data_IF_980992599002
#
_entry.id   IF_980992599002
#
_cell.length_a   1.000
_cell.length_b   1.000
_cell.length_c   1.000
_cell.angle_alpha   90.00
_cell.angle_beta   90.00
_cell.angle_gamma   90.00
#
_symmetry.space_group_name_H-M   'P 1'
#
loop_
_entity.id
_entity.type
_entity.pdbx_description
1 polymer ?
#
# COMPACT_ATOMS: atom_id res chain seq x y z
N UNK A 1 -34.54 38.30 10.33
CA UNK A 1 -35.06 38.34 8.61
C UNK A 1 -33.94 36.86 8.72
N UNK A 2 -34.21 35.26 8.38
CA UNK A 2 -33.63 34.26 8.24
C UNK A 2 -32.78 34.61 7.42
N UNK A 3 -30.95 34.53 6.65
CA UNK A 3 -30.89 34.90 5.97
C UNK A 3 -30.98 33.63 4.46
N UNK A 4 -30.68 34.20 3.60
CA UNK A 4 -31.11 33.42 2.25
C UNK A 4 -29.64 32.49 1.85
N UNK A 5 -30.17 31.24 1.16
CA UNK A 5 -29.25 30.61 0.76
C UNK A 5 -28.11 30.95 0.44
N UNK A 6 -28.27 31.71 -1.26
CA UNK A 6 -27.15 32.25 -1.77
C UNK A 6 -26.14 33.23 -0.25
N UNK A 7 -26.67 33.45 0.44
CA UNK A 7 -25.97 34.67 1.39
C UNK A 7 -25.29 33.55 2.71
N UNK A 8 -25.85 32.49 2.89
CA UNK A 8 -25.27 31.30 3.49
C UNK A 8 -24.11 30.77 2.83
N UNK A 9 -24.28 30.54 1.77
CA UNK A 9 -23.00 29.92 0.71
C UNK A 9 -21.63 30.75 0.36
N UNK A 10 -22.22 32.02 0.16
CA UNK A 10 -21.13 33.74 -0.26
C UNK A 10 -20.48 33.50 1.46
N UNK A 11 -21.29 33.47 2.24
CA UNK A 11 -20.22 33.52 3.95
C UNK A 11 -19.65 32.05 4.30
N UNK A 12 -19.92 31.52 3.37
CA UNK A 12 -19.18 29.64 3.47
C UNK A 12 -17.99 29.63 2.36
N UNK A 13 -17.68 30.62 1.75
CA UNK A 13 -17.05 30.79 0.53
C UNK A 13 -15.95 31.99 1.31
N UNK A 14 -15.93 32.78 1.76
CA UNK A 14 -15.44 33.93 2.15
C UNK A 14 -14.73 32.92 3.40
N UNK A 15 -15.33 32.29 4.14
CA UNK A 15 -14.59 31.79 5.30
C UNK A 15 -13.76 30.60 5.01
N UNK A 16 -14.02 30.23 3.89
CA UNK A 16 -12.90 28.62 3.35
C UNK A 16 -11.78 29.52 3.02
N UNK A 17 -12.14 30.50 1.86
CA UNK A 17 -10.70 31.14 1.63
C UNK A 17 -10.20 32.10 2.17
N UNK A 18 -10.71 32.46 3.76
CA UNK A 18 -10.41 33.26 4.42
C UNK A 18 -9.01 32.27 5.29
N UNK A 19 -9.92 31.14 5.89
CA UNK A 19 -8.83 30.43 6.31
C UNK A 19 -8.49 29.46 5.57
N UNK A 20 -8.27 29.65 4.22
CA UNK A 20 -7.15 28.63 2.76
C UNK A 20 -8.26 27.06 3.21
N UNK A 21 -9.20 27.07 3.82
CA UNK A 21 -9.65 25.11 3.71
C UNK A 21 -9.15 24.98 2.14
N UNK A 22 -8.91 23.93 2.09
CA UNK A 22 -8.67 23.35 1.34
C UNK A 22 -9.68 21.93 1.02
N UNK A 23 -10.69 21.36 0.10
CA UNK A 23 -11.38 20.14 0.09
C UNK A 23 -10.24 18.90 -0.02
N UNK A 24 -10.05 18.19 0.90
CA UNK A 24 -9.24 17.24 0.35
C UNK A 24 -10.23 16.11 0.54
N UNK A 25 -10.52 15.55 -0.37
CA UNK A 25 -11.48 14.18 -1.06
C UNK A 25 -10.50 13.20 -1.38
N UNK A 26 -11.33 11.88 -0.79
CA UNK A 26 -10.75 11.03 -1.24
C UNK A 26 -11.88 9.91 -1.42
N UNK A 27 -12.07 9.17 -2.43
CA UNK A 27 -13.20 7.90 -3.32
C UNK A 27 -12.36 6.38 -2.25
N UNK A 28 -13.42 5.63 -2.23
CA UNK A 28 -12.07 4.50 -0.99
C UNK A 28 -12.64 3.36 -1.58
N UNK A 29 -12.38 2.25 -1.75
CA UNK A 29 -13.23 0.94 -1.68
C UNK A 29 -13.24 0.70 -0.44
N UNK A 30 -14.39 -0.79 0.25
CA UNK A 30 -14.39 -1.26 1.60
C UNK A 30 -13.82 -1.57 2.25
N UNK A 31 -12.33 -2.26 1.90
CA UNK A 31 -11.30 -2.56 2.89
C UNK A 31 -10.41 -1.31 3.10
N UNK A 32 -10.01 -0.20 2.34
CA UNK A 32 -9.67 1.13 3.07
C UNK A 32 -10.42 2.09 3.66
N UNK A 33 -11.80 1.53 3.56
CA UNK A 33 -12.71 2.32 4.81
C UNK A 33 -13.01 1.54 5.85
N UNK A 34 -12.99 0.60 5.90
CA UNK A 34 -12.93 -0.66 7.27
C UNK A 34 -11.61 -0.20 7.41
N UNK A 35 -11.03 0.18 7.27
CA UNK A 35 -9.00 0.13 7.87
C UNK A 35 -9.31 1.38 8.84
N UNK A 36 -9.88 2.27 8.45
CA UNK A 36 -10.32 3.95 8.62
C UNK A 36 -11.34 3.71 10.09
N UNK A 37 -12.43 2.83 9.65
CA UNK A 37 -13.22 2.88 10.82
C UNK A 37 -12.70 1.82 12.12
N UNK A 38 -11.42 1.01 11.82
CA UNK A 38 -10.54 0.29 12.93
C UNK A 38 -9.51 1.08 13.45
N UNK A 39 -8.90 2.10 12.82
CA UNK A 39 -8.41 3.68 13.07
C UNK A 39 -8.80 4.21 14.24
N UNK A 40 -10.06 4.53 13.53
CA UNK A 40 -11.14 5.58 14.62
C UNK A 40 -11.49 4.81 16.01
N UNK A 41 -11.32 3.28 16.28
CA UNK A 41 -11.74 3.02 17.07
C UNK A 41 -11.12 2.80 18.19
N UNK A 42 -9.80 2.33 17.32
CA UNK A 42 -8.18 2.31 18.64
C UNK A 42 -8.58 4.25 19.02
N UNK A 43 -8.24 4.78 18.01
CA UNK A 43 -8.06 5.93 18.53
C UNK A 43 -9.03 7.22 19.27
N UNK A 44 -9.95 5.93 19.64
CA UNK A 44 -11.49 6.38 20.16
C UNK A 44 -11.78 8.23 19.81
N UNK A 45 -11.85 7.92 18.31
CA UNK A 45 -12.25 9.34 17.61
C UNK A 45 -13.46 8.33 16.43
N UNK A 46 -14.77 9.73 16.36
CA UNK A 46 -15.79 9.65 15.56
C UNK A 46 -16.03 9.85 14.37
N UNK A 47 -15.08 10.97 13.97
CA UNK A 47 -14.99 11.85 12.68
C UNK A 47 -14.02 11.32 11.70
N UNK A 48 -14.04 10.91 10.82
CA UNK A 48 -12.96 10.99 9.62
C UNK A 48 -11.84 11.83 9.50
N UNK A 49 -12.92 12.93 9.31
CA UNK A 49 -11.93 14.40 8.85
C UNK A 49 -11.09 14.45 9.77
N UNK A 50 -11.09 14.05 11.46
CA UNK A 50 -10.10 13.91 12.41
C UNK A 50 -9.28 13.28 12.44
N UNK A 51 -10.12 11.97 12.60
CA UNK A 51 -8.98 10.77 12.44
C UNK A 51 -7.84 10.93 11.49
N UNK A 52 -7.94 11.42 9.55
CA UNK A 52 -7.56 11.67 8.56
C UNK A 52 -6.11 13.21 9.37
N UNK A 53 -6.48 13.93 9.73
CA UNK A 53 -5.75 15.35 10.31
C UNK A 53 -4.85 14.56 10.97
N UNK A 54 -5.02 13.59 12.36
CA UNK A 54 -3.89 13.48 13.24
C UNK A 54 -3.14 12.41 12.86
N UNK A 55 -3.64 11.29 11.99
CA UNK A 55 -2.52 10.58 10.66
C UNK A 55 -1.55 11.11 10.06
N UNK A 56 -2.01 12.21 9.49
CA UNK A 56 -1.01 13.27 8.83
C UNK A 56 -0.31 13.59 9.61
N UNK A 57 -0.75 14.50 10.89
CA UNK A 57 0.17 15.18 12.19
C UNK A 57 1.15 14.03 12.26
N UNK A 58 1.07 13.04 12.69
CA UNK A 58 1.68 12.34 13.72
C UNK A 58 2.71 11.62 12.51
N UNK A 59 2.44 11.21 11.43
CA UNK A 59 3.10 10.70 10.14
C UNK A 59 4.16 12.36 10.11
N UNK A 60 4.32 13.45 9.85
CA UNK A 60 4.73 14.89 9.62
C UNK A 60 5.97 14.64 11.07
N UNK A 61 5.61 14.17 12.24
CA UNK A 61 6.25 14.35 13.55
C UNK A 61 7.37 13.64 13.43
N UNK A 62 6.92 11.86 13.39
CA UNK A 62 7.90 11.26 12.85
C UNK A 62 9.26 11.13 11.97
N UNK A 63 8.79 12.52 11.36
CA UNK A 63 9.82 13.10 10.27
C UNK A 63 9.77 11.81 8.83
N UNK A 64 10.91 12.43 8.18
CA UNK A 64 10.42 11.74 6.39
C UNK A 64 11.16 10.85 6.05
N UNK A 65 12.43 9.91 6.86
CA UNK A 65 12.29 8.74 7.04
C UNK A 65 11.22 7.53 7.37
N UNK A 66 11.00 7.75 8.22
CA UNK A 66 9.76 7.26 9.11
C UNK A 66 8.50 7.33 8.09
N UNK A 67 7.81 8.77 7.63
CA UNK A 67 7.04 8.97 6.59
C UNK A 67 7.26 7.91 5.04
N UNK A 68 8.68 8.13 5.20
CA UNK A 68 8.71 7.26 3.61
C UNK A 68 8.77 5.40 4.29
N UNK A 69 8.67 5.01 5.05
CA UNK A 69 8.24 3.95 5.91
C UNK A 69 7.11 3.50 5.10
N UNK A 70 6.24 4.01 6.15
CA UNK A 70 5.10 3.64 6.17
C UNK A 70 3.96 4.29 4.73
N UNK A 71 4.83 5.43 3.72
CA UNK A 71 3.93 5.40 2.41
C UNK A 71 4.58 4.67 1.54
N UNK A 72 5.58 3.78 1.63
CA UNK A 72 6.21 3.09 0.69
C UNK A 72 5.61 1.66 0.83
N UNK A 73 4.78 1.19 -0.19
CA UNK A 73 3.76 -0.40 -0.65
C UNK A 73 5.76 -1.20 0.29
N UNK A 74 5.32 -2.25 0.89
CA UNK A 74 6.43 -3.21 1.59
C UNK A 74 7.02 -3.86 0.72
N UNK A 75 8.28 -3.66 0.00
CA UNK A 75 9.03 -4.41 -0.69
C UNK A 75 9.48 -5.34 -0.01
N UNK A 76 8.94 -6.30 -0.04
CA UNK A 76 9.39 -7.54 0.03
C UNK A 76 10.98 -7.72 -0.60
N UNK A 77 11.92 -7.94 0.16
CA UNK A 77 13.23 -7.98 -0.72
C UNK A 77 13.63 -9.51 -0.38
N UNK A 78 13.43 -10.29 -1.56
CA UNK A 78 13.46 -11.58 -1.63
C UNK A 78 15.30 -11.79 -1.79
N UNK A 79 15.55 -11.92 -0.52
CA UNK A 79 17.29 -12.32 -0.22
C UNK A 79 17.16 -14.32 -0.39
N UNK A 80 18.02 -14.62 -0.93
CA UNK A 80 18.19 -15.88 -1.18
C UNK A 80 19.40 -16.40 0.09
N UNK A 81 18.85 -17.45 0.67
CA UNK A 81 20.16 -17.28 2.00
C UNK A 81 21.18 -18.44 1.11
N UNK A 82 22.36 -18.24 1.58
CA UNK A 82 23.42 -19.40 1.20
C UNK A 82 23.12 -21.02 0.86
N UNK A 83 22.45 -21.38 1.79
CA UNK A 83 21.62 -22.32 2.15
C UNK A 83 20.66 -23.05 1.03
N UNK A 84 19.93 -22.07 -0.10
CA UNK A 84 19.39 -22.29 -0.70
C UNK A 84 19.62 -21.80 -1.95
N UNK A 85 20.76 -21.10 -1.69
CA UNK A 85 21.59 -21.14 -3.83
C UNK A 85 22.17 -22.12 -3.45
N UNK A 86 23.25 -22.98 -2.39
CA UNK A 86 23.49 -23.99 -2.91
C UNK A 86 22.73 -25.56 -3.09
N UNK A 87 21.49 -25.32 -2.68
CA UNK A 87 20.18 -26.66 -2.87
C UNK A 87 20.11 -26.15 -4.40
N UNK A 88 19.76 -25.00 -4.59
CA UNK A 88 19.27 -24.75 -5.80
C UNK A 88 20.74 -25.38 -7.19
N UNK A 89 21.77 -24.95 -6.77
CA UNK A 89 22.65 -25.76 -7.48
C UNK A 89 22.98 -27.38 -7.64
N UNK A 90 22.49 -27.89 -6.33
CA UNK A 90 22.68 -29.23 -6.22
C UNK A 90 21.53 -29.64 -7.11
N UNK A 91 20.10 -29.27 -6.86
CA UNK A 91 19.00 -29.55 -7.87
C UNK A 91 19.31 -29.27 -9.10
N UNK A 92 20.39 -28.73 -9.55
CA UNK A 92 20.67 -28.04 -11.38
C UNK A 92 21.38 -29.22 -11.38
N UNK A 93 22.43 -29.50 -10.84
CA UNK A 93 23.99 -30.84 -10.66
C UNK A 93 23.31 -31.55 -11.31
N UNK A 94 22.45 -32.48 -10.34
CA UNK A 94 21.38 -33.43 -10.20
C UNK A 94 20.65 -33.44 -11.54
N UNK A 95 19.89 -32.69 -11.81
CA UNK A 95 19.15 -32.44 -12.74
C UNK A 95 19.95 -32.76 -14.58
N UNK A 96 21.22 -32.20 -14.32
CA UNK A 96 22.03 -32.34 -15.73
C UNK A 96 22.40 -33.83 -15.43
N UNK A 97 23.13 -34.22 -14.40
CA UNK A 97 23.72 -35.75 -14.27
C UNK A 97 22.40 -36.80 -14.52
N UNK A 98 20.86 -36.68 -14.54
CA UNK A 98 19.73 -37.95 -14.55
C UNK A 98 19.17 -37.65 -16.21
N UNK A 99 19.70 -36.70 -17.11
CA UNK A 99 19.20 -36.32 -18.50
C UNK A 99 20.27 -35.86 -19.17
N UNK A 100 21.25 -36.09 -19.51
CA UNK A 100 22.14 -35.09 -20.51
C UNK A 100 22.42 -34.94 -21.58
N UNK A 101 21.37 -35.89 -22.16
CA UNK A 101 20.64 -35.35 -23.68
C UNK A 101 19.70 -34.79 -23.90
N UNK A 102 18.72 -34.16 -22.58
CA UNK A 102 17.66 -33.76 -22.78
C UNK A 102 17.51 -31.89 -22.63
N UNK A 103 16.95 -32.10 -23.32
CA UNK A 103 16.67 -30.28 -23.99
C UNK A 103 15.68 -29.90 -22.91
N UNK A 104 16.42 -28.20 -22.81
CA UNK A 104 15.42 -27.85 -21.45
C UNK A 104 14.14 -28.24 -21.58
N UNK A 105 13.41 -27.90 -22.78
CA UNK A 105 12.11 -28.15 -23.55
C UNK A 105 11.41 -29.41 -22.88
N UNK A 106 11.69 -30.35 -22.81
CA UNK A 106 11.76 -31.96 -23.18
C UNK A 106 11.83 -32.37 -21.54
N UNK A 107 12.08 -31.66 -20.44
CA UNK A 107 11.64 -32.39 -19.10
C UNK A 107 10.21 -32.33 -18.52
N UNK A 108 10.11 -33.41 -18.19
CA UNK A 108 8.43 -33.99 -17.51
C UNK A 108 8.36 -33.07 -16.24
N UNK A 109 9.64 -32.78 -15.96
CA UNK A 109 9.49 -31.63 -14.76
C UNK A 109 9.26 -30.32 -14.91
N UNK A 110 9.55 -29.84 -16.26
CA UNK A 110 9.06 -27.87 -17.12
C UNK A 110 7.74 -28.43 -17.20
N UNK A 111 6.86 -28.52 -16.64
CA UNK A 111 5.23 -28.47 -16.92
C UNK A 111 4.99 -27.00 -16.48
N UNK A 112 5.64 -26.28 -16.78
CA UNK A 112 5.41 -24.82 -16.52
C UNK A 112 6.08 -23.68 -15.45
N UNK A 113 7.16 -22.98 -15.67
CA UNK A 113 7.11 -21.71 -14.82
C UNK A 113 5.56 -21.08 -14.77
N UNK A 114 5.01 -21.30 -13.87
CA UNK A 114 3.96 -20.82 -13.38
C UNK A 114 4.38 -18.90 -13.82
N UNK A 115 4.51 -18.31 -14.70
CA UNK A 115 4.42 -16.74 -14.68
C UNK A 115 3.61 -16.53 -13.33
N UNK A 116 3.94 -16.16 -12.33
CA UNK A 116 2.87 -15.16 -11.35
C UNK A 116 3.27 -13.91 -12.26
N UNK A 117 2.35 -13.38 -13.30
CA UNK A 117 2.05 -12.26 -13.25
C UNK A 117 1.34 -11.64 -12.71
N UNK A 118 2.31 -10.59 -12.32
CA UNK A 118 1.88 -9.35 -11.15
C UNK A 118 0.73 -8.98 -12.77
N UNK A 119 -0.23 -8.75 -11.75
CA UNK A 119 -1.66 -7.77 -11.82
C UNK A 119 -1.61 -6.71 -11.12
#
# INVERSE_FOLDING_TARGET
>A
MALTQQQRDEKRRAKAERLQEEDLRLKVRPGTRQALDEIKAWASVEENGEAMTLLIHRIHELGPEAARHFLSAPRHEIVVSDFVARRLDQFRIGRELRAPDLMLGDDPDDTGLLLLGNG
#
